data_IF_482152267294
#
_entry.id   IF_482152267294
#
_cell.length_a   1.000
_cell.length_b   1.000
_cell.length_c   1.000
_cell.angle_alpha   90.00
_cell.angle_beta   90.00
_cell.angle_gamma   90.00
#
_symmetry.space_group_name_H-M   'P 1'
#
loop_
_entity.id
_entity.type
_entity.pdbx_description
1 polymer ?
#
# COMPACT_ATOMS: atom_id res chain seq x y z
N UNK A 1 -13.54 -7.15 1.82
CA UNK A 1 -14.64 -6.12 1.16
C UNK A 1 -15.62 -6.87 0.73
N UNK A 2 -16.71 -6.02 -0.01
CA UNK A 2 -18.03 -6.49 -0.33
C UNK A 2 -18.14 -6.01 -1.63
N UNK A 3 -18.55 -6.76 -2.46
CA UNK A 3 -18.49 -6.63 -3.82
C UNK A 3 -20.22 -7.29 -4.15
N UNK A 4 -21.14 -6.37 -5.36
CA UNK A 4 -22.50 -7.27 -5.13
C UNK A 4 -22.91 -6.50 -6.51
N UNK A 5 -23.95 -6.93 -6.65
CA UNK A 5 -24.11 -6.84 -8.37
C UNK A 5 -23.48 -7.50 -9.39
N UNK A 6 -24.20 -7.97 -10.07
CA UNK A 6 -24.09 -8.93 -11.63
C UNK A 6 -22.94 -8.30 -12.04
N UNK A 7 -22.88 -7.38 -12.66
CA UNK A 7 -21.81 -6.61 -13.63
C UNK A 7 -20.06 -6.53 -12.21
N UNK A 8 -19.98 -5.81 -11.42
CA UNK A 8 -19.54 -5.61 -10.22
C UNK A 8 -18.63 -6.71 -9.62
N UNK A 9 -19.17 -7.97 -9.52
CA UNK A 9 -19.18 -9.10 -9.18
C UNK A 9 -18.63 -9.75 -10.58
N UNK A 10 -18.70 -9.72 -11.88
CA UNK A 10 -18.25 -10.13 -12.66
C UNK A 10 -16.90 -9.14 -13.08
N UNK A 11 -16.48 -8.47 -12.81
CA UNK A 11 -15.66 -7.21 -13.06
C UNK A 11 -14.57 -7.90 -11.30
N UNK A 12 -15.36 -7.68 -10.69
CA UNK A 12 -14.27 -8.85 -9.64
C UNK A 12 -14.07 -10.11 -9.72
N UNK A 13 -14.09 -11.17 -10.64
CA UNK A 13 -13.83 -12.49 -10.50
C UNK A 13 -12.91 -11.95 -11.90
N UNK A 14 -13.06 -11.33 -12.79
CA UNK A 14 -12.48 -11.11 -13.58
C UNK A 14 -10.61 -10.23 -12.84
N UNK A 15 -10.62 -9.47 -12.54
CA UNK A 15 -9.73 -8.61 -11.49
C UNK A 15 -9.07 -9.67 -10.71
N UNK A 16 -7.96 -9.78 -10.51
CA UNK A 16 -7.18 -10.39 -8.96
C UNK A 16 -7.57 -10.10 -7.96
N UNK A 17 -8.56 -10.18 -7.56
CA UNK A 17 -9.17 -9.54 -6.11
C UNK A 17 -9.61 -11.14 -5.86
N UNK A 18 -8.82 -11.36 -4.61
CA UNK A 18 -9.22 -12.96 -3.83
C UNK A 18 -10.58 -12.57 -3.50
N UNK A 19 -11.61 -13.30 -3.94
CA UNK A 19 -12.49 -13.52 -4.08
C UNK A 19 -12.52 -14.32 -2.76
N UNK A 20 -13.13 -14.70 -1.35
CA UNK A 20 -12.86 -15.27 -0.25
C UNK A 20 -14.15 -16.57 -0.16
N UNK A 21 -15.95 -15.95 -0.78
CA UNK A 21 -17.07 -16.27 -0.87
C UNK A 21 -17.98 -15.68 -1.50
N UNK A 22 -18.80 -16.31 -2.41
CA UNK A 22 -19.82 -15.72 -3.32
C UNK A 22 -21.34 -16.19 -2.41
N UNK A 23 -22.20 -15.63 -2.11
CA UNK A 23 -23.33 -15.28 -1.30
C UNK A 23 -24.43 -15.21 -2.73
N UNK A 24 -24.97 -16.22 -2.81
CA UNK A 24 -25.94 -16.35 -4.06
C UNK A 24 -27.36 -16.47 -3.41
N UNK A 25 -28.27 -15.83 -3.92
CA UNK A 25 -29.83 -15.54 -3.37
C UNK A 25 -30.20 -17.10 -4.15
N UNK A 26 -30.75 -17.95 -3.52
CA UNK A 26 -31.54 -19.06 -3.62
C UNK A 26 -32.37 -19.18 -4.86
N UNK A 27 -32.27 -20.04 -5.95
CA UNK A 27 -33.61 -19.68 -6.73
C UNK A 27 -33.40 -18.64 -7.77
N UNK A 28 -31.87 -17.99 -7.76
CA UNK A 28 -31.55 -16.96 -8.12
C UNK A 28 -31.88 -16.93 -10.23
N UNK A 29 -32.36 -16.78 -10.91
CA UNK A 29 -32.42 -16.60 -12.26
C UNK A 29 -31.77 -16.20 -13.20
N UNK A 30 -30.81 -16.52 -13.98
CA UNK A 30 -29.96 -16.15 -15.16
C UNK A 30 -28.31 -15.57 -13.92
N UNK A 31 -27.98 -16.84 -13.30
CA UNK A 31 -26.54 -16.80 -12.38
C UNK A 31 -26.07 -18.17 -13.19
N UNK A 32 -26.24 -18.19 -14.51
CA UNK A 32 -25.43 -19.95 -14.68
C UNK A 32 -24.12 -19.34 -15.20
N UNK A 33 -24.08 -18.45 -16.08
CA UNK A 33 -22.12 -17.70 -15.90
C UNK A 33 -21.09 -17.48 -15.33
N UNK A 34 -22.13 -16.40 -13.78
CA UNK A 34 -21.28 -15.91 -12.68
C UNK A 34 -20.78 -17.64 -11.77
N UNK A 35 -22.11 -18.17 -12.07
CA UNK A 35 -21.87 -19.53 -11.12
C UNK A 35 -20.72 -20.70 -11.52
N UNK A 36 -20.33 -20.88 -13.01
CA UNK A 36 -19.30 -20.90 -13.52
C UNK A 36 -17.85 -20.41 -13.92
N UNK A 37 -18.07 -18.98 -13.44
CA UNK A 37 -16.83 -18.67 -13.77
C UNK A 37 -16.01 -18.44 -12.45
N UNK A 38 -17.22 -18.50 -11.12
CA UNK A 38 -16.34 -18.83 -9.40
C UNK A 38 -16.34 -20.30 -9.44
N UNK A 39 -16.77 -20.96 -9.77
CA UNK A 39 -16.53 -22.31 -10.02
C UNK A 39 -15.23 -22.68 -10.65
N UNK A 40 -14.97 -21.85 -11.73
CA UNK A 40 -13.58 -22.11 -12.74
C UNK A 40 -12.36 -21.20 -11.68
N UNK A 41 -12.48 -20.17 -10.75
CA UNK A 41 -11.62 -19.68 -9.74
C UNK A 41 -11.61 -20.29 -8.79
N UNK A 42 -12.03 -21.79 -8.35
CA UNK A 42 -12.47 -22.10 -7.08
C UNK A 42 -13.08 -21.65 -5.93
N UNK A 43 -13.89 -20.65 -6.38
CA UNK A 43 -14.14 -19.88 -5.06
C UNK A 43 -15.45 -20.21 -4.67
N UNK A 44 -15.49 -20.35 -2.76
CA UNK A 44 -16.40 -21.16 -2.33
C UNK A 44 -18.00 -20.22 -2.70
N UNK A 45 -18.76 -21.58 -2.89
CA UNK A 45 -19.95 -20.21 -3.48
C UNK A 45 -21.21 -21.14 -2.17
N UNK A 46 -22.16 -20.52 -1.74
CA UNK A 46 -23.43 -20.61 -0.61
C UNK A 46 -24.69 -19.92 -1.27
N UNK A 47 -25.75 -20.48 -1.73
CA UNK A 47 -26.78 -20.34 -1.50
C UNK A 47 -27.54 -20.17 -0.69
N UNK A 48 -27.87 -18.75 -0.50
CA UNK A 48 -28.51 -18.24 0.79
C UNK A 48 -29.72 -17.45 0.51
N UNK A 49 -30.92 -17.63 1.42
CA UNK A 49 -32.12 -16.67 1.70
C UNK A 49 -31.77 -14.88 1.42
N UNK A 50 -33.01 -14.42 0.96
CA UNK A 50 -32.95 -13.17 0.27
C UNK A 50 -32.19 -12.15 1.93
N UNK A 51 -32.77 -12.58 2.61
CA UNK A 51 -32.57 -11.96 4.13
C UNK A 51 -31.33 -11.60 4.18
N UNK A 52 -30.66 -13.04 4.01
CA UNK A 52 -29.32 -13.14 3.81
C UNK A 52 -28.01 -11.93 3.50
N UNK A 53 -28.41 -12.11 2.16
CA UNK A 53 -27.72 -10.69 1.00
C UNK A 53 -28.30 -9.20 1.78
N UNK A 54 -29.38 -8.70 1.86
CA UNK A 54 -29.60 -7.73 2.64
C UNK A 54 -28.90 -7.37 4.08
N UNK A 55 -29.00 -8.44 4.68
CA UNK A 55 -27.87 -8.22 5.90
C UNK A 55 -26.23 -8.04 5.59
N UNK A 56 -25.70 -8.55 4.40
CA UNK A 56 -24.78 -8.11 4.19
C UNK A 56 -24.59 -6.76 3.28
N UNK A 57 -25.46 -6.15 2.74
CA UNK A 57 -25.35 -4.97 2.00
C UNK A 57 -27.01 -4.60 2.08
N UNK A 58 -27.25 -3.09 1.91
CA UNK A 58 -28.44 -2.49 1.68
C UNK A 58 -28.85 -2.25 0.54
N UNK A 59 -27.77 -2.03 -0.28
CA UNK A 59 -27.69 -1.66 -2.05
C UNK A 59 -28.12 -2.74 -2.87
N UNK A 60 -28.56 -2.36 -4.01
CA UNK A 60 -29.05 -3.64 -4.82
C UNK A 60 -28.29 -4.09 -5.14
N UNK A 61 -28.50 -5.48 -4.71
CA UNK A 61 -27.05 -6.92 -4.93
C UNK A 61 -27.57 -7.15 -6.05
N UNK A 62 -28.87 -7.55 -6.35
CA UNK A 62 -29.04 -7.84 -7.69
C UNK A 62 -28.87 -9.53 -7.50
N UNK A 63 -29.31 -10.21 -6.15
CA UNK A 63 -29.04 -11.23 -5.75
C UNK A 63 -27.47 -12.06 -5.53
N UNK A 64 -26.96 -11.32 -5.81
CA UNK A 64 -25.17 -12.00 -5.15
C UNK A 64 -24.72 -11.03 -4.80
N UNK A 65 -23.86 -10.87 -3.27
CA UNK A 65 -22.86 -10.55 -2.93
C UNK A 65 -21.51 -11.20 -2.39
N UNK A 66 -20.07 -11.06 -3.13
CA UNK A 66 -18.92 -11.25 -2.55
C UNK A 66 -18.26 -10.71 -1.18
N UNK A 67 -17.77 -11.78 -0.51
CA UNK A 67 -16.46 -10.93 0.21
C UNK A 67 -14.96 -10.95 -0.51
N UNK A 68 -14.51 -10.35 -0.40
CA UNK A 68 -13.03 -10.44 -1.13
C UNK A 68 -12.50 -9.72 0.55
N UNK A 69 -11.28 -10.90 0.50
CA UNK A 69 -9.77 -10.72 1.56
C UNK A 69 -10.09 -9.11 1.64
N UNK A 70 -9.61 -8.72 2.36
CA UNK A 70 -9.67 -7.59 3.01
C UNK A 70 -7.75 -7.64 3.31
N UNK A 71 -7.46 -6.81 2.23
CA UNK A 71 -6.03 -6.87 2.17
C UNK A 71 -5.37 -6.46 3.95
N UNK A 72 -4.83 -7.09 4.55
CA UNK A 72 -4.39 -6.77 5.74
C UNK A 72 -3.22 -5.54 6.17
N UNK A 73 -3.94 -4.94 7.20
CA UNK A 73 -2.98 -3.46 7.43
C UNK A 73 -2.80 -3.50 8.92
N UNK A 74 -1.33 -3.32 9.11
CA UNK A 74 -0.73 -3.82 10.52
C UNK A 74 -1.48 -2.08 11.12
N UNK A 75 -1.29 -2.09 12.39
CA UNK A 75 -1.12 -0.70 13.46
C UNK A 75 -0.13 -0.39 13.90
N UNK A 76 0.43 0.27 14.61
CA UNK A 76 1.73 0.80 15.73
C UNK A 76 2.34 -0.06 16.26
N UNK A 77 1.55 -0.63 17.03
CA UNK A 77 1.90 -2.13 17.67
C UNK A 77 2.58 -3.28 16.91
N UNK A 78 1.70 -3.55 15.72
CA UNK A 78 2.10 -4.72 14.99
C UNK A 78 3.47 -3.92 14.22
N UNK A 79 4.03 -2.55 14.31
CA UNK A 79 4.92 -2.04 13.31
C UNK A 79 6.00 -2.22 14.63
N UNK A 80 5.55 -1.80 15.59
CA UNK A 80 6.84 -1.96 16.93
C UNK A 80 7.05 -3.30 17.17
N UNK A 81 6.26 -4.47 16.87
CA UNK A 81 6.82 -5.81 17.59
C UNK A 81 7.26 -5.71 15.91
N UNK A 82 7.50 -5.79 14.76
CA UNK A 82 8.11 -6.30 13.56
C UNK A 82 9.03 -5.41 13.72
N UNK A 83 9.82 -4.39 14.13
CA UNK A 83 10.91 -4.08 14.65
C UNK A 83 11.73 -4.94 15.29
N UNK A 84 11.40 -4.61 16.38
CA UNK A 84 12.19 -5.83 17.88
C UNK A 84 13.16 -6.55 16.79
N UNK A 85 14.49 -6.58 17.58
CA UNK A 85 15.62 -7.19 17.13
C UNK A 85 16.07 -7.28 15.80
N UNK A 86 15.75 -5.93 14.65
CA UNK A 86 15.89 -6.22 13.24
C UNK A 86 17.21 -5.39 13.42
N UNK A 87 18.24 -5.92 12.70
CA UNK A 87 19.66 -5.10 12.83
C UNK A 87 19.69 -4.36 11.47
N UNK A 88 19.19 -4.83 10.15
CA UNK A 88 18.95 -3.63 8.91
C UNK A 88 17.07 -3.86 8.66
N UNK A 89 17.15 -2.97 8.51
CA UNK A 89 15.07 -2.75 8.37
C UNK A 89 14.96 -1.46 7.47
N UNK A 90 14.23 -1.38 6.17
CA UNK A 90 14.02 -0.25 5.37
C UNK A 90 12.65 0.27 5.20
N UNK A 91 11.70 0.99 5.86
CA UNK A 91 10.82 1.61 5.22
C UNK A 91 10.51 2.62 5.01
N UNK A 92 9.57 2.99 4.22
CA UNK A 92 8.67 3.80 3.72
C UNK A 92 7.77 4.77 4.32
N UNK A 93 7.96 5.85 4.53
CA UNK A 93 6.71 6.29 5.34
C UNK A 93 6.12 7.80 4.19
N UNK A 94 4.89 7.72 4.09
CA UNK A 94 3.83 8.54 3.28
C UNK A 94 3.17 9.14 3.75
N UNK A 95 3.55 10.72 3.68
CA UNK A 95 2.91 11.84 4.44
C UNK A 95 2.19 12.61 3.44
N UNK A 96 1.06 12.11 3.35
CA UNK A 96 -0.55 12.80 2.62
C UNK A 96 -0.32 12.47 0.76
N UNK A 97 0.22 10.98 0.84
CA UNK A 97 -0.45 10.52 -0.70
C UNK A 97 -1.69 10.12 -0.56
N UNK A 98 -2.08 11.13 -1.55
CA UNK A 98 -3.60 10.80 -1.71
C UNK A 98 -4.27 9.83 -2.98
N UNK A 99 -3.29 10.00 -4.07
CA UNK A 99 -3.82 9.48 -5.12
C UNK A 99 -3.60 7.87 -4.84
N UNK A 100 -4.33 6.80 -5.72
CA UNK A 100 -4.57 5.54 -5.61
C UNK A 100 -3.77 4.68 -6.41
N UNK A 101 -2.90 6.08 -7.68
CA UNK A 101 -2.53 5.40 -8.42
C UNK A 101 -0.79 5.52 -8.24
N UNK A 102 -0.86 6.78 -7.89
CA UNK A 102 1.09 6.43 -7.03
C UNK A 102 1.27 5.77 -5.88
N UNK A 103 -0.46 5.71 -4.56
CA UNK A 103 0.33 5.06 -3.93
C UNK A 103 0.41 3.57 -4.07
N UNK A 104 -0.51 2.92 -5.40
CA UNK A 104 -0.04 1.12 -6.21
C UNK A 104 1.25 1.21 -6.47
N UNK A 105 1.67 2.18 -6.95
CA UNK A 105 2.91 2.08 -7.80
C UNK A 105 3.75 2.26 -6.99
N UNK A 106 4.60 3.07 -5.51
CA UNK A 106 4.69 3.17 -4.67
C UNK A 106 5.23 1.45 -3.80
N UNK A 107 3.90 1.20 -3.89
CA UNK A 107 3.80 -0.05 -3.02
C UNK A 107 4.69 -1.57 -4.20
N UNK A 108 4.26 -1.21 -5.27
CA UNK A 108 4.88 -2.03 -6.39
C UNK A 108 6.53 -2.13 -6.66
N UNK A 109 7.22 -0.48 -6.41
CA UNK A 109 8.37 -0.16 -6.25
C UNK A 109 9.27 -1.06 -4.68
N UNK A 110 8.32 -0.49 -3.68
CA UNK A 110 8.76 -1.24 -2.43
C UNK A 110 9.15 -2.58 -2.36
N UNK A 111 8.25 -3.31 -2.76
CA UNK A 111 8.15 -5.07 -2.85
C UNK A 111 9.21 -5.34 -3.93
N UNK A 112 9.32 -4.45 -4.65
CA UNK A 112 10.45 -4.89 -5.95
C UNK A 112 11.97 -4.43 -5.93
N UNK A 113 12.14 -3.90 -4.91
CA UNK A 113 13.59 -3.08 -4.19
C UNK A 113 13.75 -3.65 -2.58
N UNK A 114 12.81 -4.38 -2.62
CA UNK A 114 13.44 -5.71 -1.38
C UNK A 114 13.05 -4.01 0.05
N UNK A 115 12.10 -3.33 -0.01
CA UNK A 115 11.61 -2.56 1.26
C UNK A 115 10.95 -3.92 2.38
N UNK A 116 11.01 -3.28 3.38
CA UNK A 116 10.89 -4.26 4.70
C UNK A 116 8.99 -3.57 4.70
N UNK A 117 8.40 -2.80 4.89
CA UNK A 117 7.47 -2.33 4.62
C UNK A 117 6.99 -0.58 4.25
N UNK A 118 5.97 -0.12 4.48
CA UNK A 118 5.32 1.01 4.02
C UNK A 118 4.64 1.38 5.31
N UNK A 119 4.68 2.58 5.78
CA UNK A 119 3.73 3.35 6.58
C UNK A 119 3.07 4.15 6.17
N UNK A 120 1.70 4.24 6.79
CA UNK A 120 0.71 5.63 6.21
C UNK A 120 -0.10 6.43 7.39
N UNK A 121 -0.43 7.60 7.08
CA UNK A 121 -1.77 7.59 8.43
C UNK A 121 -2.93 7.27 7.83
N UNK A 122 -4.04 6.57 8.81
CA UNK A 122 -5.66 6.34 8.96
C UNK A 122 -6.44 6.79 7.60
N UNK A 123 -5.47 8.46 7.99
CA UNK A 123 -6.55 9.38 7.24
C UNK A 123 -5.47 10.65 6.32
N UNK A 124 -5.94 11.08 5.87
CA UNK A 124 -5.32 11.98 4.94
C UNK A 124 -4.50 11.17 3.53
N UNK A 125 -4.67 9.98 3.81
CA UNK A 125 -3.55 9.03 2.70
C UNK A 125 -4.98 8.40 1.99
N UNK A 126 -4.44 8.11 0.71
CA UNK A 126 -4.62 6.73 -0.25
C UNK A 126 -5.56 5.53 0.13
N UNK A 127 -6.92 5.33 0.03
CA UNK A 127 -7.39 4.01 0.60
C UNK A 127 -7.03 3.34 -0.19
N UNK A 128 -7.01 1.83 0.59
CA UNK A 128 -6.50 0.52 -0.24
C UNK A 128 -7.65 -0.07 -0.97
N UNK A 129 -8.10 0.63 -2.39
CA UNK A 129 -9.24 0.03 -3.28
C UNK A 129 -8.56 -0.90 -4.83
N UNK A 130 -9.38 -1.30 -5.06
CA UNK A 130 -9.49 -1.77 -6.75
C UNK A 130 -8.08 -1.26 -7.66
N UNK A 131 -8.29 0.14 -7.28
CA UNK A 131 -7.40 0.98 -8.02
C UNK A 131 -5.71 0.45 -7.95
N UNK A 132 -5.40 1.21 -6.27
CA UNK A 132 -4.33 0.83 -5.73
C UNK A 132 -3.62 -0.86 -6.47
N UNK A 133 -4.77 -1.85 -5.68
CA UNK A 133 -4.64 -3.16 -6.06
C UNK A 133 -3.79 -3.00 -7.41
N UNK A 134 -4.89 -2.72 -8.37
CA UNK A 134 -4.12 -3.15 -10.46
C UNK A 134 -3.09 -2.30 -10.37
N UNK A 135 -2.50 -0.88 -9.94
CA UNK A 135 -1.43 -0.03 -9.58
C UNK A 135 -0.76 -0.88 -8.87
N UNK A 136 -0.54 -1.50 -7.82
CA UNK A 136 0.57 -2.09 -7.28
C UNK A 136 0.68 -3.59 -7.82
N UNK A 137 0.16 -3.52 -8.96
CA UNK A 137 0.15 -5.35 -9.70
C UNK A 137 0.35 -6.33 -9.26
N UNK A 138 -0.31 -6.63 -7.63
CA UNK A 138 -0.40 -7.67 -6.40
C UNK A 138 0.54 -7.71 -5.48
N UNK A 139 1.45 -6.89 -5.57
CA UNK A 139 2.43 -6.74 -4.64
C UNK A 139 2.21 -6.35 -3.30
N UNK A 140 0.68 -5.46 -3.19
CA UNK A 140 0.20 -5.38 -1.98
C UNK A 140 0.13 -6.21 -1.30
N UNK A 141 -0.43 -7.76 -1.47
CA UNK A 141 -0.69 -8.93 -0.77
C UNK A 141 1.29 -9.60 -0.08
N UNK A 142 2.14 -8.52 -0.71
CA UNK A 142 3.51 -9.56 -0.08
C UNK A 142 4.13 -8.52 0.75
N UNK A 143 3.85 -7.05 0.90
CA UNK A 143 4.32 -5.87 1.20
C UNK A 143 3.57 -5.34 2.70
N UNK A 144 4.04 -5.67 3.89
CA UNK A 144 3.41 -5.21 4.63
C UNK A 144 2.93 -3.39 4.82
N UNK A 145 1.63 -3.19 4.64
CA UNK A 145 0.85 -1.64 5.13
C UNK A 145 0.75 -1.38 6.47
N UNK A 146 1.62 -0.53 7.05
CA UNK A 146 1.10 -0.41 8.98
C UNK A 146 0.22 0.81 8.61
N UNK A 147 -0.83 1.28 8.94
CA UNK A 147 -1.92 2.40 8.86
C UNK A 147 -2.01 2.88 10.63
N UNK A 148 -1.30 4.30 10.98
CA UNK A 148 -1.32 4.53 11.89
C UNK A 148 -1.75 5.25 12.04
N UNK A 149 -2.81 6.22 13.37
CA UNK A 149 -3.14 6.98 13.89
C UNK A 149 -2.70 8.93 13.25
N UNK A 150 -1.36 8.42 13.83
CA UNK A 150 -1.07 9.79 13.13
C UNK A 150 0.94 9.31 13.05
N UNK A 151 0.87 10.00 11.47
CA UNK A 151 2.28 9.42 10.73
C UNK A 151 3.60 9.62 11.88
N UNK A 152 3.41 10.65 12.78
CA UNK A 152 4.28 11.84 13.93
C UNK A 152 4.89 10.23 15.16
N UNK A 153 3.22 9.57 15.45
CA UNK A 153 3.78 8.35 16.35
C UNK A 153 4.90 7.28 15.73
N UNK A 154 4.59 6.86 14.58
CA UNK A 154 5.38 6.24 13.83
C UNK A 154 6.88 6.62 13.72
N UNK A 155 6.64 7.93 13.10
CA UNK A 155 8.14 8.53 13.79
C UNK A 155 8.97 8.67 15.04
N UNK A 156 8.34 9.06 15.91
CA UNK A 156 8.63 8.92 17.27
C UNK A 156 9.19 7.43 17.51
N UNK A 157 8.64 6.16 16.97
CA UNK A 157 8.73 4.82 17.53
C UNK A 157 9.98 4.37 16.67
N UNK A 158 10.85 4.68 15.74
CA UNK A 158 11.44 4.17 14.93
C UNK A 158 12.15 5.12 15.05
N UNK A 159 12.78 6.62 15.55
CA UNK A 159 13.58 6.89 16.36
C UNK A 159 14.01 6.50 17.34
N UNK A 160 13.23 6.43 18.53
CA UNK A 160 13.64 5.47 19.54
C UNK A 160 14.24 4.20 19.27
N UNK A 161 14.51 3.31 18.29
CA UNK A 161 14.40 1.88 17.69
C UNK A 161 15.70 2.12 17.10
N UNK A 162 16.34 3.33 17.35
CA UNK A 162 17.72 3.70 16.38
C UNK A 162 17.60 3.62 14.78
N UNK A 163 16.26 4.21 14.48
CA UNK A 163 16.67 4.35 12.60
C UNK A 163 17.10 5.84 12.17
N UNK A 164 17.83 6.06 10.94
CA UNK A 164 17.90 7.11 10.54
C UNK A 164 16.94 7.49 9.58
N UNK A 165 15.93 8.59 9.91
CA UNK A 165 15.40 9.21 8.96
C UNK A 165 15.52 10.32 8.04
N UNK A 166 14.96 9.93 7.01
CA UNK A 166 15.79 10.68 6.05
C UNK A 166 14.35 11.33 5.27
N UNK A 167 14.68 12.78 4.67
CA UNK A 167 13.65 13.30 4.01
C UNK A 167 13.73 13.54 2.71
N UNK A 168 13.03 12.86 1.56
CA UNK A 168 13.13 13.58 0.22
C UNK A 168 12.23 14.85 0.00
N UNK A 169 13.58 15.50 -0.33
CA UNK A 169 12.71 17.22 -0.36
C UNK A 169 13.91 17.61 -1.69
N UNK A 170 13.12 18.36 -2.44
CA UNK A 170 14.06 18.86 -4.15
C UNK A 170 14.81 19.93 -3.48
N UNK A 171 14.42 20.48 -1.97
CA UNK A 171 15.48 22.11 -1.75
C UNK A 171 16.84 21.20 -1.56
N UNK A 172 16.81 20.24 -1.30
CA UNK A 172 18.22 19.62 -0.20
C UNK A 172 19.62 19.85 -0.66
N UNK A 173 20.72 20.12 -0.49
CA UNK A 173 22.08 19.80 -1.19
C UNK A 173 22.39 18.51 -0.82
N UNK A 174 21.94 17.68 -0.07
CA UNK A 174 22.60 16.26 -0.54
C UNK A 174 21.68 15.36 -1.42
N UNK A 175 22.69 14.53 -2.44
CA UNK A 175 22.06 13.91 -3.31
C UNK A 175 21.66 11.94 -2.47
N UNK A 176 20.74 11.41 -2.74
CA UNK A 176 20.67 10.34 -1.97
C UNK A 176 21.86 9.35 -2.36
N UNK A 177 22.35 9.28 -3.73
CA UNK A 177 23.69 8.50 -3.76
C UNK A 177 24.94 9.14 -2.83
N UNK A 178 24.72 9.82 -2.20
CA UNK A 178 26.01 10.21 -1.56
C UNK A 178 25.64 9.60 -0.08
N UNK A 179 24.44 8.93 0.28
CA UNK A 179 23.91 8.85 1.18
C UNK A 179 24.52 7.55 2.06
N UNK A 180 24.65 7.51 3.11
CA UNK A 180 25.22 5.68 3.47
C UNK A 180 23.56 5.53 3.85
N UNK A 181 22.78 4.12 3.52
CA UNK A 181 21.65 3.54 3.21
C UNK A 181 21.67 2.11 3.96
N UNK A 182 22.48 1.87 4.76
CA UNK A 182 23.05 0.27 4.89
C UNK A 182 22.37 -0.06 6.10
N UNK A 183 21.85 0.12 7.11
CA UNK A 183 21.49 -0.26 8.44
C UNK A 183 19.92 0.32 8.82
N UNK A 184 19.39 0.49 9.88
CA UNK A 184 18.20 1.02 9.91
C UNK A 184 17.57 2.27 9.25
N UNK A 185 16.75 2.07 8.61
CA UNK A 185 16.49 3.59 7.91
C UNK A 185 15.55 3.64 7.22
N UNK A 186 14.86 4.79 7.79
CA UNK A 186 13.16 5.36 7.29
C UNK A 186 13.29 6.81 6.07
N UNK A 187 12.97 6.45 4.29
CA UNK A 187 12.81 7.52 3.98
C UNK A 187 11.21 8.11 4.33
N UNK A 188 11.11 9.05 4.07
CA UNK A 188 9.39 9.37 4.08
C UNK A 188 9.68 10.43 3.00
N UNK A 189 8.25 10.81 2.29
CA UNK A 189 7.85 10.89 0.65
C UNK A 189 6.76 11.77 1.10
N UNK A 190 6.74 12.87 0.50
CA UNK A 190 5.95 14.31 0.81
C UNK A 190 4.37 13.83 -0.49
N UNK A 191 3.56 14.59 -0.05
CA UNK A 191 2.52 14.60 -1.31
C UNK A 191 3.15 15.40 -2.03
N UNK A 192 2.53 15.26 -3.36
CA UNK A 192 2.20 16.44 -4.25
C UNK A 192 1.98 17.78 -4.55
N UNK A 193 2.61 18.80 -4.51
CA UNK A 193 2.58 20.02 -4.39
C UNK A 193 2.99 20.47 -2.77
N UNK A 194 2.28 20.12 -1.59
CA UNK A 194 2.58 20.24 -0.37
C UNK A 194 3.87 19.91 -0.18
N UNK A 195 4.44 18.68 -0.21
CA UNK A 195 6.25 17.92 -0.12
C UNK A 195 5.78 17.09 1.11
N UNK A 196 6.61 16.91 2.49
CA UNK A 196 6.63 16.65 3.68
C UNK A 196 6.13 17.78 4.85
N UNK A 197 4.88 17.34 5.44
CA UNK A 197 4.65 18.06 6.37
C UNK A 197 5.92 18.31 7.51
N UNK A 198 5.79 20.06 7.75
CA UNK A 198 7.31 20.74 8.38
C UNK A 198 7.26 19.85 9.76
N UNK A 199 6.66 19.61 10.77
CA UNK A 199 6.51 19.01 11.79
C UNK A 199 7.62 17.68 11.66
N UNK A 200 7.32 16.55 10.90
CA UNK A 200 7.93 15.81 10.21
C UNK A 200 8.69 16.11 9.50
N UNK A 201 9.30 16.56 8.70
CA UNK A 201 10.82 17.56 8.17
C UNK A 201 11.58 18.10 9.97
N UNK A 202 11.46 18.65 10.42
CA UNK A 202 12.22 18.50 12.02
C UNK A 202 12.35 17.67 12.56
N UNK A 203 11.95 16.66 12.17
CA UNK A 203 11.93 15.24 13.06
C UNK A 203 12.96 14.32 12.31
N UNK A 204 13.31 14.55 11.18
CA UNK A 204 14.51 14.37 10.24
C UNK A 204 15.40 14.12 10.67
N UNK A 205 16.59 13.02 10.54
CA UNK A 205 18.06 13.47 10.87
C UNK A 205 19.07 14.17 9.55
N UNK A 206 18.24 14.03 8.23
CA UNK A 206 18.79 14.47 7.16
C UNK A 206 17.47 14.65 5.86
N UNK A 207 18.05 15.86 4.94
CA UNK A 207 17.08 15.87 3.82
C UNK A 207 18.23 15.54 2.77
N UNK A 208 17.30 15.18 1.79
CA UNK A 208 18.05 14.49 0.44
C UNK A 208 17.64 14.81 -0.89
N UNK A 209 18.03 15.03 -2.12
CA UNK A 209 17.41 14.84 -3.48
C UNK A 209 17.69 13.92 -4.50
N UNK A 210 17.09 13.89 -5.19
CA UNK A 210 17.41 13.40 -6.60
C UNK A 210 18.39 14.44 -7.37
N UNK A 211 19.04 13.58 -7.67
CA UNK A 211 19.87 14.70 -8.80
C UNK A 211 19.22 14.85 -10.06
N UNK A 212 18.97 16.05 -10.86
CA UNK A 212 17.91 16.31 -11.71
C UNK A 212 19.15 17.19 -12.62
N UNK A 213 18.94 17.00 -13.98
CA UNK A 213 19.78 17.47 -15.23
C UNK A 213 19.03 18.60 -15.80
N UNK A 214 17.53 18.96 -15.46
CA UNK A 214 16.42 19.27 -16.67
C UNK A 214 15.99 20.42 -15.69
N UNK A 215 14.76 21.66 -16.16
CA UNK A 215 14.49 22.48 -16.12
C UNK A 215 13.22 22.21 -14.90
N UNK A 216 13.11 20.71 -15.19
CA UNK A 216 11.63 20.80 -13.94
C UNK A 216 12.50 20.29 -12.68
N UNK A 217 11.61 20.88 -11.56
CA UNK A 217 12.33 20.63 -10.34
C UNK A 217 12.13 19.79 -9.45
N UNK A 218 11.02 18.60 -9.70
CA UNK A 218 10.37 17.90 -9.34
C UNK A 218 10.19 16.68 -10.18
N UNK A 219 9.99 15.19 -9.49
CA UNK A 219 9.25 14.10 -10.38
C UNK A 219 7.91 13.76 -9.87
N UNK A 220 7.15 13.44 -10.60
CA UNK A 220 5.95 12.16 -10.00
C UNK A 220 6.35 11.42 -8.51
N UNK A 221 5.85 11.85 -7.59
CA UNK A 221 6.39 10.83 -6.71
C UNK A 221 6.37 9.43 -6.68
N UNK A 222 5.39 8.71 -7.41
CA UNK A 222 5.33 7.60 -7.93
C UNK A 222 6.66 7.15 -8.87
N UNK A 223 7.46 7.99 -9.70
CA UNK A 223 8.48 7.89 -10.12
C UNK A 223 9.76 8.39 -9.03
N UNK A 224 9.73 9.27 -8.23
CA UNK A 224 10.76 9.51 -7.27
C UNK A 224 11.20 8.06 -6.77
N UNK A 225 10.14 7.29 -5.92
CA UNK A 225 10.31 6.48 -5.14
C UNK A 225 11.04 5.45 -5.90
N UNK A 226 10.39 4.80 -7.33
CA UNK A 226 11.40 3.98 -8.09
C UNK A 226 13.28 3.97 -7.67
N UNK A 227 13.56 5.14 -8.29
CA UNK A 227 14.82 5.94 -8.28
C UNK A 227 15.05 5.78 -6.95
N UNK A 228 15.04 6.21 -5.70
CA UNK A 228 14.58 5.84 -4.57
C UNK A 228 15.05 4.87 -4.12
N UNK A 229 14.28 3.81 -4.27
CA UNK A 229 14.74 2.71 -3.47
C UNK A 229 15.54 1.38 -4.79
N UNK A 230 15.53 2.04 -5.58
CA UNK A 230 16.66 1.76 -6.22
C UNK A 230 18.18 2.07 -5.71
N UNK A 231 18.05 2.78 -5.28
CA UNK A 231 19.66 3.64 -4.54
C UNK A 231 19.87 2.63 -3.60
N UNK A 232 18.97 2.45 -2.54
CA UNK A 232 18.59 1.73 -1.17
C UNK A 232 18.87 0.05 -1.51
N UNK A 233 18.55 -0.23 -2.46
CA UNK A 233 18.61 -1.56 -3.01
C UNK A 233 19.98 -1.99 -3.15
N UNK A 234 20.82 -1.18 -4.26
CA UNK A 234 22.30 -1.37 -4.43
C UNK A 234 23.39 -0.98 -3.11
N UNK A 235 22.44 -0.53 -2.03
CA UNK A 235 23.44 -0.58 -0.81
C UNK A 235 22.85 -1.61 0.37
N UNK A 236 22.05 -2.21 -0.04
CA UNK A 236 21.41 -3.59 0.63
C UNK A 236 21.83 -4.52 0.56
N UNK A 237 22.56 -5.40 1.75
CA UNK A 237 23.31 -6.37 2.18
C UNK A 237 22.28 -7.50 1.81
N UNK A 238 21.09 -7.32 1.80
CA UNK A 238 20.38 -8.35 0.98
C UNK A 238 20.62 -8.75 -0.17
N UNK A 239 20.85 -8.08 -0.92
CA UNK A 239 20.70 -8.08 -2.73
C UNK A 239 22.16 -8.45 -3.51
N UNK A 240 22.69 -9.50 -2.88
CA UNK A 240 23.17 -10.35 -3.90
C UNK A 240 21.99 -11.68 -4.56
N UNK A 241 21.29 -11.36 -5.88
CA UNK A 241 21.01 -12.52 -5.76
C UNK A 241 21.93 -13.03 -7.12
#
# INVERSE_FOLDING_TARGET
MKVYGRRSVIEAIKSDLEIQKAFIKKNAINMEEIIFKLKKKNIPISFVPIEKLKKLTNNNHQGIVCLISKIKTFNLNDLDGFLQNKKVCKLIFLDGITDTKNFGSIIRNAECFGIDGIVVSKTGTAQISDETIKSSSGAIFNLPIYKVDHLMDAVFLVKDQGFKILAADEKSEKQISGLSLKNKTVIILGSEGKGISPPILKKCDDTFKIALIGKTESLNVSVASGIIMHEISKQNPKGNL
#
